data_IF_524240930277
#
_entry.id   IF_524240930277
#
_cell.length_a   1.000
_cell.length_b   1.000
_cell.length_c   1.000
_cell.angle_alpha   90.00
_cell.angle_beta   90.00
_cell.angle_gamma   90.00
#
_symmetry.space_group_name_H-M   'P 1'
#
loop_
_entity.id
_entity.type
_entity.pdbx_description
1 polymer ?
#
# COMPACT_ATOMS: atom_id res chain seq x y z
N UNK A 1 -38.95 45.10 -8.38
CA UNK A 1 -37.33 44.26 -9.42
C UNK A 1 -37.45 43.58 -7.74
N UNK A 2 -37.92 42.05 -7.79
CA UNK A 2 -37.60 41.35 -6.45
C UNK A 2 -36.73 40.35 -7.10
N UNK A 3 -36.27 40.65 -5.93
CA UNK A 3 -35.23 39.63 -5.66
C UNK A 3 -35.36 38.35 -5.55
N UNK A 4 -35.26 36.91 -6.57
CA UNK A 4 -35.85 35.86 -5.88
C UNK A 4 -34.83 35.20 -5.48
N UNK A 5 -34.28 35.42 -3.46
CA UNK A 5 -33.56 34.48 -3.12
C UNK A 5 -33.79 32.87 -3.13
N UNK A 6 -33.34 32.13 -4.00
CA UNK A 6 -33.32 30.46 -4.58
C UNK A 6 -32.86 30.02 -3.32
N UNK A 7 -32.83 29.48 -2.04
CA UNK A 7 -32.28 28.99 -1.25
C UNK A 7 -32.54 27.72 -1.15
N UNK A 8 -31.56 26.79 -1.97
CA UNK A 8 -31.52 25.77 -2.23
C UNK A 8 -31.08 24.91 -0.70
N UNK A 9 -32.28 24.45 -0.46
CA UNK A 9 -31.87 23.63 0.82
C UNK A 9 -31.99 22.40 0.55
N UNK A 10 -30.37 21.73 0.31
CA UNK A 10 -29.89 20.45 0.27
C UNK A 10 -29.69 19.72 1.53
N UNK A 11 -30.83 19.08 1.80
CA UNK A 11 -30.84 17.95 2.82
C UNK A 11 -29.64 18.14 3.38
N UNK A 12 -28.94 18.22 4.55
CA UNK A 12 -27.61 17.70 5.39
C UNK A 12 -28.01 16.40 5.45
N UNK A 13 -28.69 15.78 5.94
CA UNK A 13 -29.21 15.01 6.86
C UNK A 13 -29.00 13.25 5.62
N UNK A 14 -29.59 13.96 4.67
CA UNK A 14 -29.20 12.10 3.59
C UNK A 14 -27.56 12.53 2.97
N UNK A 15 -26.90 13.68 2.54
CA UNK A 15 -25.79 14.05 2.34
C UNK A 15 -24.61 13.55 4.00
N UNK A 16 -24.91 13.30 5.06
CA UNK A 16 -24.29 12.54 5.99
C UNK A 16 -24.41 11.29 5.62
N UNK A 17 -25.50 10.64 5.41
CA UNK A 17 -25.19 9.53 5.18
C UNK A 17 -24.44 8.52 4.17
N UNK A 18 -24.74 9.60 3.07
CA UNK A 18 -24.02 9.03 1.92
C UNK A 18 -22.25 9.00 2.08
N UNK A 19 -21.67 9.81 2.77
CA UNK A 19 -21.39 10.13 3.53
C UNK A 19 -20.38 9.34 3.80
N UNK A 20 -20.93 8.87 5.17
CA UNK A 20 -20.59 7.61 6.09
C UNK A 20 -20.86 6.34 5.42
N UNK A 21 -21.53 6.06 4.24
CA UNK A 21 -21.62 4.94 3.66
C UNK A 21 -20.60 4.73 3.01
N UNK A 22 -19.87 5.93 2.32
CA UNK A 22 -18.81 5.89 1.08
C UNK A 22 -17.60 5.85 2.21
N UNK A 23 -17.60 6.20 3.56
CA UNK A 23 -16.17 5.69 4.72
C UNK A 23 -15.93 4.40 4.68
N UNK A 24 -17.34 4.39 5.40
CA UNK A 24 -17.43 2.20 5.52
C UNK A 24 -16.99 1.41 4.51
N UNK A 25 -17.10 1.97 2.84
CA UNK A 25 -16.87 1.30 1.91
C UNK A 25 -15.23 1.46 1.38
N UNK A 26 -14.66 2.70 1.75
CA UNK A 26 -13.34 2.77 1.69
C UNK A 26 -12.57 2.49 2.64
N UNK A 27 -12.58 2.23 3.85
CA UNK A 27 -12.76 1.32 4.67
C UNK A 27 -12.47 -0.74 4.42
N UNK A 28 -13.58 -0.62 3.88
CA UNK A 28 -13.17 -2.20 3.50
C UNK A 28 -12.01 -2.59 2.73
N UNK A 29 -12.37 -1.22 1.67
CA UNK A 29 -11.46 -1.53 0.23
C UNK A 29 -9.88 -1.37 0.71
N UNK A 30 -9.63 -0.35 1.66
CA UNK A 30 -8.22 -0.19 2.06
C UNK A 30 -8.16 -1.27 2.75
N UNK A 31 -8.66 -2.01 3.60
CA UNK A 31 -8.17 -3.33 4.18
C UNK A 31 -8.17 -4.73 3.31
N UNK A 32 -8.83 -4.50 2.10
CA UNK A 32 -8.98 -5.81 1.58
C UNK A 32 -8.22 -5.85 -0.09
N UNK A 33 -7.57 -4.49 -0.49
CA UNK A 33 -6.79 -3.85 -1.46
C UNK A 33 -5.62 -3.15 -1.29
N UNK A 34 -5.44 -2.00 -0.62
CA UNK A 34 -4.83 -1.00 -0.56
C UNK A 34 -3.75 -1.54 0.66
N UNK A 35 -3.86 -1.86 1.58
CA UNK A 35 -3.05 -2.21 2.86
C UNK A 35 -2.24 -3.29 2.18
N UNK A 36 -2.93 -4.60 1.78
CA UNK A 36 -2.19 -6.06 1.10
C UNK A 36 -1.13 -5.25 -0.21
N UNK A 37 -1.38 -4.51 -1.38
CA UNK A 37 -0.59 -3.54 -2.10
C UNK A 37 0.50 -3.14 -1.25
N UNK A 38 0.44 -2.26 -0.83
CA UNK A 38 1.46 -1.74 0.17
C UNK A 38 2.13 -2.57 1.03
N UNK A 39 1.65 -3.86 1.06
CA UNK A 39 2.41 -4.83 1.81
C UNK A 39 3.49 -5.62 0.51
N UNK A 40 2.78 -5.62 -0.57
CA UNK A 40 3.70 -6.38 -1.74
C UNK A 40 4.97 -5.58 -1.71
N UNK A 41 4.72 -4.43 -1.75
CA UNK A 41 5.51 -3.34 -2.45
C UNK A 41 7.06 -3.33 -1.39
N UNK A 42 6.24 -3.57 -0.08
CA UNK A 42 7.59 -3.93 1.27
C UNK A 42 7.64 -5.66 1.17
N UNK A 43 7.70 -6.32 0.73
CA UNK A 43 7.60 -8.26 0.83
C UNK A 43 8.78 -7.42 -0.29
N UNK A 44 8.52 -6.78 -1.40
CA UNK A 44 9.60 -7.14 -2.96
C UNK A 44 10.54 -6.19 -2.17
N UNK A 45 10.51 -4.75 -1.56
CA UNK A 45 11.82 -4.16 -0.98
C UNK A 45 12.78 -5.13 -0.35
N UNK A 46 11.87 -5.94 1.15
CA UNK A 46 13.12 -6.38 1.96
C UNK A 46 13.80 -7.72 1.01
N UNK A 47 13.13 -8.72 0.15
CA UNK A 47 13.52 -9.41 -0.79
C UNK A 47 14.78 -8.83 -1.36
N UNK A 48 14.76 -7.83 -2.40
CA UNK A 48 15.60 -7.18 -2.51
C UNK A 48 17.18 -6.34 -1.18
N UNK A 49 16.54 -5.99 -0.54
CA UNK A 49 17.78 -6.05 0.90
C UNK A 49 18.19 -7.72 1.12
N UNK A 50 17.25 -8.53 1.65
CA UNK A 50 17.59 -9.34 2.09
C UNK A 50 18.66 -10.44 1.07
N UNK A 51 18.23 -9.99 -0.57
CA UNK A 51 19.28 -10.56 -1.18
C UNK A 51 20.77 -9.77 -1.19
N UNK A 52 21.05 -8.43 -1.20
CA UNK A 52 22.34 -8.05 -0.95
C UNK A 52 22.73 -8.17 0.47
N UNK A 53 22.04 -8.58 1.65
CA UNK A 53 22.57 -8.78 3.15
C UNK A 53 23.10 -10.42 2.61
N UNK A 54 22.42 -11.42 1.99
CA UNK A 54 22.75 -12.40 1.45
C UNK A 54 24.24 -12.56 1.26
N UNK A 55 24.11 -11.61 -0.36
CA UNK A 55 25.53 -11.80 -1.30
C UNK A 55 26.72 -10.87 0.11
N UNK A 56 26.34 -10.24 0.83
CA UNK A 56 27.39 -9.68 2.02
C UNK A 56 27.80 -10.78 2.94
N UNK A 57 26.95 -11.49 3.44
CA UNK A 57 27.09 -12.58 3.98
C UNK A 57 28.20 -14.04 3.43
N UNK A 58 28.11 -14.48 2.46
CA UNK A 58 28.30 -14.95 1.40
C UNK A 58 29.78 -15.17 0.95
N UNK A 59 30.02 -13.25 0.75
CA UNK A 59 31.55 -12.66 0.67
C UNK A 59 32.39 -12.65 1.45
N UNK A 60 31.63 -12.53 2.73
CA UNK A 60 32.64 -12.44 4.24
C UNK A 60 33.18 -13.92 4.51
N UNK A 61 31.95 -14.96 4.37
CA UNK A 61 32.64 -16.39 4.59
C UNK A 61 33.79 -17.16 3.77
N UNK A 62 33.03 -16.20 2.35
CA UNK A 62 34.85 -16.33 1.21
C UNK A 62 35.80 -16.28 1.47
N UNK A 63 35.75 -14.70 2.16
CA UNK A 63 37.42 -14.13 2.34
C UNK A 63 37.32 -14.95 3.79
N UNK A 64 37.01 -14.97 4.53
CA UNK A 64 37.26 -15.76 5.88
C UNK A 64 37.68 -16.86 5.46
N UNK A 65 37.39 -18.09 4.83
CA UNK A 65 38.07 -18.88 4.35
C UNK A 65 38.81 -18.93 3.52
N UNK A 66 39.09 -17.98 2.84
CA UNK A 66 40.41 -17.79 2.20
C UNK A 66 41.42 -17.01 2.63
N UNK A 67 41.48 -16.39 3.79
CA UNK A 67 42.53 -16.08 4.89
C UNK A 67 42.56 -17.76 5.93
N UNK A 68 41.83 -18.44 5.96
CA UNK A 68 42.06 -19.42 6.54
C UNK A 68 42.62 -20.63 5.81
N UNK A 69 42.67 -20.44 5.05
CA UNK A 69 43.47 -21.25 3.94
C UNK A 69 44.64 -20.79 3.79
N UNK A 70 44.91 -19.72 3.49
CA UNK A 70 46.18 -19.38 3.15
C UNK A 70 47.41 -19.37 4.47
N UNK A 71 46.24 -19.29 5.77
CA UNK A 71 47.36 -19.25 6.73
C UNK A 71 47.47 -20.71 7.14
N UNK A 72 46.68 -21.47 6.74
CA UNK A 72 46.89 -23.27 6.94
C UNK A 72 48.08 -23.51 6.06
N UNK A 73 48.58 -22.69 4.88
CA UNK A 73 49.55 -23.26 4.08
C UNK A 73 50.53 -22.17 3.99
N UNK A 74 50.56 -21.47 5.08
CA UNK A 74 51.92 -20.32 5.48
C UNK A 74 52.81 -21.21 6.41
N UNK A 75 54.54 -21.27 6.00
CA UNK A 75 55.32 -22.05 6.54
C UNK A 75 55.83 -21.04 7.96
N UNK A 76 55.47 -19.96 7.80
CA UNK A 76 55.72 -19.25 8.87
C UNK A 76 54.75 -18.61 9.65
N UNK A 77 54.35 -18.10 10.53
CA UNK A 77 53.13 -17.58 11.28
C UNK A 77 53.68 -15.46 10.64
N UNK A 78 52.67 -15.57 9.79
CA UNK A 78 52.44 -14.00 9.50
C UNK A 78 51.56 -13.14 10.55
N UNK A 79 52.25 -11.95 11.60
CA UNK A 79 51.67 -11.95 12.21
C UNK A 79 50.32 -11.05 11.80
N UNK A 80 50.05 -10.48 10.39
CA UNK A 80 48.98 -9.93 9.72
C UNK A 80 48.15 -10.84 8.93
N UNK A 81 48.85 -11.71 9.37
CA UNK A 81 47.24 -12.80 8.55
C UNK A 81 46.32 -13.42 9.46
N UNK A 82 46.94 -13.20 10.97
CA UNK A 82 46.20 -13.45 12.10
C UNK A 82 45.47 -12.38 12.30
N UNK A 83 45.50 -10.92 12.07
CA UNK A 83 45.21 -9.78 12.10
C UNK A 83 43.95 -9.61 11.22
N UNK A 84 44.04 -10.19 10.31
CA UNK A 84 43.00 -9.95 9.26
C UNK A 84 41.98 -10.98 9.11
N UNK A 85 42.23 -12.24 9.94
CA UNK A 85 41.16 -13.22 10.01
C UNK A 85 40.48 -12.66 11.26
N UNK A 86 40.53 -11.89 12.17
CA UNK A 86 40.20 -11.63 13.31
C UNK A 86 39.06 -10.67 12.81
N UNK A 87 39.81 -9.29 11.70
CA UNK A 87 39.12 -8.53 11.25
C UNK A 87 37.88 -9.33 10.20
N UNK A 88 38.01 -10.40 9.70
CA UNK A 88 36.96 -11.05 8.41
C UNK A 88 36.09 -11.82 9.81
N UNK A 89 36.30 -12.28 10.66
CA UNK A 89 35.66 -13.09 11.55
C UNK A 89 34.79 -11.99 12.00
N UNK A 90 35.20 -10.48 12.36
CA UNK A 90 34.24 -9.65 12.77
C UNK A 90 33.20 -9.17 11.55
N UNK A 91 34.17 -8.84 10.29
CA UNK A 91 33.09 -8.66 9.43
C UNK A 91 31.80 -9.91 9.05
N UNK A 92 32.00 -11.18 9.03
CA UNK A 92 31.09 -12.50 9.27
C UNK A 92 29.75 -12.13 9.81
N UNK A 93 30.23 -12.06 11.27
CA UNK A 93 29.78 -11.69 12.59
C UNK A 93 28.49 -10.80 12.43
N UNK A 94 29.21 -9.60 11.74
CA UNK A 94 27.98 -8.33 11.35
C UNK A 94 27.29 -9.16 10.24
N UNK A 95 27.66 -9.14 8.94
CA UNK A 95 27.13 -9.87 8.34
C UNK A 95 25.84 -11.24 8.23
N UNK A 96 26.16 -11.92 9.11
CA UNK A 96 25.16 -12.81 9.58
C UNK A 96 24.11 -12.51 10.50
N UNK A 97 24.11 -11.94 11.58
CA UNK A 97 23.43 -10.91 12.19
C UNK A 97 22.36 -9.72 11.43
N UNK A 98 23.09 -9.28 10.14
CA UNK A 98 22.32 -8.59 9.06
C UNK A 98 21.17 -9.61 8.35
N UNK A 99 21.98 -10.72 8.00
CA UNK A 99 21.35 -11.67 7.15
C UNK A 99 20.03 -12.59 8.04
N UNK A 100 20.55 -12.85 8.94
CA UNK A 100 19.18 -13.37 10.09
C UNK A 100 18.25 -12.30 10.10
N UNK A 101 18.38 -10.88 10.14
CA UNK A 101 17.07 -9.61 10.81
C UNK A 101 16.39 -9.82 9.14
N UNK A 102 17.24 -9.72 8.09
CA UNK A 102 16.69 -9.15 7.36
C UNK A 102 15.36 -10.80 6.52
N UNK A 103 16.37 -11.86 7.29
CA UNK A 103 15.66 -12.99 6.59
C UNK A 103 14.08 -13.24 7.49
N UNK A 104 14.53 -12.71 9.31
CA UNK A 104 13.38 -12.37 9.82
C UNK A 104 12.35 -11.70 9.39
N UNK A 105 12.55 -10.21 8.81
CA UNK A 105 11.64 -9.57 8.33
C UNK A 105 11.03 -9.81 7.28
N UNK A 106 11.52 -10.51 5.76
CA UNK A 106 10.64 -11.24 5.14
C UNK A 106 10.00 -11.94 5.41
N UNK A 107 10.04 -12.95 6.47
CA UNK A 107 9.16 -14.31 6.94
C UNK A 107 7.97 -13.64 7.55
N UNK A 108 8.28 -12.80 8.30
CA UNK A 108 7.09 -11.79 8.91
C UNK A 108 6.44 -11.21 8.37
N UNK A 109 6.24 -10.19 7.14
CA UNK A 109 5.84 -10.02 5.89
C UNK A 109 5.15 -10.96 5.19
N UNK A 110 6.10 -11.80 4.91
CA UNK A 110 5.35 -13.15 4.13
C UNK A 110 4.23 -13.56 5.04
N UNK A 111 4.02 -13.67 6.39
CA UNK A 111 3.05 -14.46 6.80
C UNK A 111 1.87 -13.53 7.50
N UNK A 112 2.37 -12.42 7.26
CA UNK A 112 1.21 -10.76 7.60
C UNK A 112 -0.03 -10.66 6.26
N UNK A 113 1.32 -11.46 4.84
CA UNK A 113 0.36 -10.87 3.41
C UNK A 113 -0.49 -12.18 3.68
N UNK A 114 -0.26 -13.36 4.09
CA UNK A 114 -0.67 -14.50 4.02
C UNK A 114 -1.67 -14.66 4.86
N UNK A 115 -1.48 -13.62 5.90
CA UNK A 115 -2.72 -13.21 6.73
C UNK A 115 -4.34 -12.54 6.34
N UNK A 116 -3.59 -11.22 5.39
CA UNK A 116 -4.48 -10.81 4.70
C UNK A 116 -5.28 -11.68 3.25
N UNK A 117 -4.69 -13.05 3.18
CA UNK A 117 -5.26 -13.74 1.92
C UNK A 117 -4.40 -13.51 0.94
N UNK A 118 -3.39 -12.77 0.85
CA UNK A 118 -2.41 -12.83 -0.39
C UNK A 118 -1.33 -13.79 -0.71
N UNK A 119 -1.64 -14.23 -1.90
CA UNK A 119 -0.62 -15.43 -2.73
C UNK A 119 1.15 -14.98 -3.14
N UNK A 120 1.68 -15.19 -1.49
CA UNK A 120 3.00 -14.93 -1.79
C UNK A 120 4.07 -15.67 -2.75
N UNK A 121 3.19 -16.40 -2.98
CA UNK A 121 4.19 -17.26 -4.38
C UNK A 121 4.29 -17.04 -5.54
N UNK A 122 2.83 -15.80 -5.65
CA UNK A 122 2.62 -15.31 -7.33
C UNK A 122 1.99 -14.28 -7.07
N UNK A 123 3.06 -13.38 -6.58
CA UNK A 123 3.16 -11.62 -6.06
C UNK A 123 2.98 -10.83 -7.51
N UNK A 124 3.29 -11.08 -8.70
CA UNK A 124 2.75 -10.29 -9.39
C UNK A 124 1.64 -10.26 -10.03
N UNK A 125 1.74 -11.69 -10.69
CA UNK A 125 -0.27 -11.87 -10.87
C UNK A 125 -1.21 -11.07 -9.46
N UNK A 126 -1.23 -11.62 -8.38
CA UNK A 126 -2.12 -10.95 -7.52
C UNK A 126 -1.27 -9.30 -7.22
N UNK A 127 -0.60 -8.81 -7.63
CA UNK A 127 -0.33 -7.42 -7.58
C UNK A 127 -1.42 -6.93 -9.24
N UNK A 128 -1.37 -7.38 -9.72
CA UNK A 128 -1.89 -7.30 -11.41
C UNK A 128 -3.52 -7.13 -10.79
N UNK A 129 -4.05 -8.48 -9.58
CA UNK A 129 -5.13 -8.57 -9.67
C UNK A 129 -5.43 -7.20 -8.57
N UNK A 130 -5.09 -7.01 -7.76
CA UNK A 130 -5.73 -5.71 -6.80
C UNK A 130 -5.54 -4.67 -7.77
N UNK A 131 -4.60 -4.38 -8.42
CA UNK A 131 -4.20 -3.16 -9.22
C UNK A 131 -5.69 -3.01 -10.29
N UNK A 132 -6.16 -3.95 -10.65
CA UNK A 132 -7.26 -4.23 -11.25
C UNK A 132 -8.98 -4.13 -10.70
N UNK A 133 -8.47 -4.46 -9.41
CA UNK A 133 -9.82 -4.08 -8.40
C UNK A 133 -10.05 -2.94 -7.99
N UNK A 134 -8.61 -2.22 -7.65
CA UNK A 134 -8.15 -0.63 -7.26
C UNK A 134 -9.16 -0.08 -8.38
N UNK A 135 -8.93 -0.02 -9.92
CA UNK A 135 -9.17 0.64 -10.82
C UNK A 135 -10.63 0.56 -11.39
N UNK A 136 -11.56 -0.61 -10.29
CA UNK A 136 -12.36 -1.26 -10.48
C UNK A 136 -13.39 -0.29 -9.64
N UNK A 137 -12.74 -0.28 -8.67
CA UNK A 137 -13.52 0.66 -7.27
C UNK A 137 -13.32 1.95 -7.68
N UNK A 138 -12.22 2.66 -8.07
CA UNK A 138 -12.34 4.19 -8.23
C UNK A 138 -13.58 4.65 -9.62
N UNK A 139 -13.82 3.51 -10.53
CA UNK A 139 -14.50 4.10 -11.37
C UNK A 139 -16.04 3.59 -11.37
N UNK A 140 -16.39 2.91 -9.86
CA UNK A 140 -17.94 2.41 -9.92
C UNK A 140 -18.06 3.73 -8.34
N UNK A 141 -16.83 3.89 -7.58
CA UNK A 141 -17.16 5.41 -7.19
C UNK A 141 -17.19 6.33 -7.94
N UNK A 142 -16.22 6.60 -8.57
CA UNK A 142 -16.88 7.93 -10.35
C UNK A 142 -18.16 7.75 -10.32
N UNK A 143 -18.54 6.62 -10.94
CA UNK A 143 -19.88 6.56 -11.33
C UNK A 143 -21.12 6.53 -10.47
N UNK A 144 -20.94 5.82 -9.61
CA UNK A 144 -22.10 6.20 -8.17
C UNK A 144 -22.08 7.82 -7.48
N UNK A 145 -20.37 8.32 -7.90
CA UNK A 145 -20.76 9.99 -7.28
C UNK A 145 -21.29 10.64 -8.71
N UNK A 146 -21.13 10.60 -10.16
CA UNK A 146 -21.96 11.26 -11.05
C UNK A 146 -23.60 10.98 -10.66
N UNK A 147 -23.60 9.76 -10.57
CA UNK A 147 -25.28 9.38 -10.62
C UNK A 147 -26.11 9.96 -8.87
N UNK A 148 -25.40 10.35 -7.96
CA UNK A 148 -25.91 10.91 -6.84
C UNK A 148 -25.86 12.66 -7.80
N UNK A 149 -25.00 13.38 -8.01
CA UNK A 149 -25.09 14.29 -8.59
C UNK A 149 -26.08 15.18 -9.84
N UNK A 150 -26.64 13.71 -10.30
CA UNK A 150 -27.14 14.27 -11.40
C UNK A 150 -28.56 13.69 -10.79
N UNK A 151 -28.52 13.03 -9.74
CA UNK A 151 -30.11 12.61 -9.15
C UNK A 151 -30.89 13.75 -8.10
N UNK A 152 -29.07 14.66 -7.42
CA UNK A 152 -29.61 16.47 -7.02
C UNK A 152 -29.68 17.01 -7.58
N UNK A 153 -29.46 17.36 -9.13
CA UNK A 153 -29.62 18.26 -9.97
C UNK A 153 -31.29 18.02 -10.75
N UNK A 154 -31.43 17.11 -11.12
CA UNK A 154 -32.64 16.65 -10.96
C UNK A 154 -34.15 17.22 -9.96
N UNK A 155 -33.62 16.49 -8.65
CA UNK A 155 -34.61 17.46 -7.50
C UNK A 155 -34.58 18.97 -7.80
N UNK A 156 -33.12 19.19 -7.43
CA UNK A 156 -33.68 20.73 -7.46
C UNK A 156 -34.06 21.47 -9.07
N UNK A 157 -34.02 20.55 -10.31
CA UNK A 157 -34.73 21.44 -11.33
C UNK A 157 -36.74 20.98 -11.06
N UNK A 158 -36.61 19.63 -10.42
CA UNK A 158 -38.54 19.77 -10.11
C UNK A 158 -38.71 20.82 -8.84
N UNK A 159 -37.95 21.15 -8.08
CA UNK A 159 -38.13 22.17 -6.94
C UNK A 159 -38.33 23.58 -7.50
N UNK A 160 -37.35 23.91 -8.25
CA UNK A 160 -37.31 24.78 -9.25
C UNK A 160 -38.50 24.99 -10.05
N UNK A 161 -38.87 24.18 -10.97
CA UNK A 161 -40.31 24.04 -11.47
C UNK A 161 -41.55 24.22 -10.38
N UNK A 162 -41.03 23.60 -9.69
CA UNK A 162 -42.65 23.48 -8.93
C UNK A 162 -42.93 25.02 -8.24
N UNK A 163 -42.23 25.97 -7.87
CA UNK A 163 -41.88 27.36 -7.70
C UNK A 163 -42.40 28.30 -8.32
N UNK A 164 -41.84 28.07 -9.72
CA UNK A 164 -42.38 28.32 -10.68
C UNK A 164 -43.59 28.78 -10.97
N UNK A 165 -44.19 27.22 -10.83
CA UNK A 165 -45.78 27.08 -11.10
C UNK A 165 -46.60 27.89 -10.08
N UNK A 166 -45.85 27.50 -8.94
CA UNK A 166 -46.74 27.85 -7.65
C UNK A 166 -47.24 29.69 -7.50
N UNK A 167 -45.70 30.37 -8.23
CA UNK A 167 -45.62 31.85 -8.89
C UNK A 167 -46.71 32.52 -10.03
N UNK A 168 -46.65 31.27 -11.24
CA UNK A 168 -47.21 31.90 -11.99
C UNK A 168 -48.57 31.38 -11.91
N UNK A 169 -48.98 31.19 -10.88
CA UNK A 169 -50.55 30.95 -10.17
C UNK A 169 -50.96 31.86 -9.28
N UNK A 170 -49.93 32.66 -8.45
CA UNK A 170 -50.49 33.82 -7.71
C UNK A 170 -50.67 35.20 -8.15
N UNK A 171 -49.53 34.92 -9.47
CA UNK A 171 -49.96 36.06 -10.57
C UNK A 171 -51.33 35.79 -11.38
N UNK A 172 -51.86 35.32 -11.16
CA UNK A 172 -52.63 34.90 -12.69
C UNK A 172 -54.50 35.28 -11.48
N UNK A 173 -54.31 35.22 -10.22
CA UNK A 173 -55.56 35.45 -9.09
C UNK A 173 -54.87 36.64 -8.68
#
# INVERSE_FOLDING_TARGET
>A
MDKIELVLTADPSQAKRGVAALRSEYEKFAREVERPLSGIDTLRSLQESAKAASAEYFSARRRLQGLKDAAANATTPVRGLAQEIGKAEGKLARATREFERQKAAVNSQRAELKAAGVDTRNLSSEQQRLQAEMAKFRTDTARSGIARLAAEQKRAQVAARDLSLQQARSNLG
#
